data_IF_626819563966
#
_entry.id   IF_626819563966
#
_cell.length_a   1.000
_cell.length_b   1.000
_cell.length_c   1.000
_cell.angle_alpha   90.00
_cell.angle_beta   90.00
_cell.angle_gamma   90.00
#
_symmetry.space_group_name_H-M   'P 1'
#
loop_
_entity.id
_entity.type
_entity.pdbx_description
1 polymer ?
#
# COMPACT_ATOMS: atom_id res chain seq x y z
N UNK A 1 -7.26 4.36 -2.76
CA UNK A 1 -6.74 5.74 -2.57
C UNK A 1 -5.74 4.91 -1.26
N UNK A 2 -4.52 6.26 -0.04
CA UNK A 2 -4.13 5.61 1.02
C UNK A 2 -4.59 6.92 1.48
N UNK A 3 -5.29 6.15 3.25
CA UNK A 3 -5.56 6.45 4.34
C UNK A 3 -6.93 5.70 4.91
N UNK A 4 -6.55 5.74 6.35
CA UNK A 4 -7.75 5.34 7.03
C UNK A 4 -9.39 5.71 6.90
N UNK A 5 -9.42 6.92 6.19
CA UNK A 5 -10.74 7.26 5.85
C UNK A 5 -11.28 6.21 4.49
N UNK A 6 -10.56 6.37 3.59
CA UNK A 6 -10.67 5.15 2.19
C UNK A 6 -11.09 3.55 2.92
N UNK A 7 -10.20 3.34 4.09
CA UNK A 7 -10.44 1.91 4.92
C UNK A 7 -11.39 1.63 5.38
N UNK A 8 -11.93 2.83 6.23
CA UNK A 8 -13.24 3.28 6.85
C UNK A 8 -14.35 3.07 5.93
N UNK A 9 -14.42 3.68 4.67
CA UNK A 9 -15.29 3.81 3.77
C UNK A 9 -15.43 2.40 3.37
N UNK A 10 -14.97 1.81 2.64
CA UNK A 10 -14.55 0.33 2.20
C UNK A 10 -15.39 -0.91 3.38
N UNK A 11 -15.28 -0.61 4.72
CA UNK A 11 -15.40 -1.59 6.21
C UNK A 11 -16.89 -1.35 5.91
N UNK A 12 -17.73 -0.19 5.77
CA UNK A 12 -18.94 -0.01 5.87
C UNK A 12 -19.77 0.01 4.90
N UNK A 13 -19.10 0.18 3.48
CA UNK A 13 -19.50 -0.33 2.13
C UNK A 13 -19.84 -2.11 2.63
N UNK A 14 -18.92 -2.66 2.49
CA UNK A 14 -19.18 -3.98 2.67
C UNK A 14 -19.54 -5.32 4.06
N UNK A 15 -19.96 -3.94 4.82
CA UNK A 15 -20.13 -4.43 5.85
C UNK A 15 -19.18 -5.22 6.66
N UNK A 16 -17.64 -4.59 6.39
CA UNK A 16 -16.76 -5.66 7.06
C UNK A 16 -16.28 -4.97 8.72
N UNK A 17 -15.79 -5.59 9.61
CA UNK A 17 -15.11 -4.92 10.79
C UNK A 17 -14.19 -4.74 10.82
N UNK A 18 -13.03 -5.45 9.99
CA UNK A 18 -11.72 -5.18 10.42
C UNK A 18 -10.94 -5.00 8.83
N UNK A 19 -10.43 -3.54 9.40
CA UNK A 19 -9.87 -3.41 7.73
C UNK A 19 -8.39 -2.46 8.24
N UNK A 20 -7.49 -2.50 7.59
CA UNK A 20 -5.83 -1.97 8.53
C UNK A 20 -4.80 -1.55 6.55
N UNK A 21 -3.95 -1.07 7.29
CA UNK A 21 -2.91 -0.30 6.30
C UNK A 21 -1.35 -0.69 6.87
N UNK A 22 -0.65 -0.82 5.63
CA UNK A 22 0.66 -1.32 5.81
C UNK A 22 1.57 -0.13 6.62
N UNK A 23 0.49 0.99 7.21
CA UNK A 23 1.02 2.37 7.91
C UNK A 23 1.26 1.84 9.42
N UNK A 24 0.43 0.57 9.73
CA UNK A 24 -0.08 -0.14 11.00
C UNK A 24 -1.24 0.70 11.68
N UNK A 25 -1.99 1.52 10.86
CA UNK A 25 -3.52 1.63 11.04
C UNK A 25 -4.81 0.34 10.83
N UNK A 26 -4.91 -0.04 12.13
CA UNK A 26 -5.86 -1.10 12.45
C UNK A 26 -7.20 0.00 12.82
N UNK A 27 -8.51 -0.49 11.87
CA UNK A 27 -9.55 -0.50 12.65
C UNK A 27 -10.09 -1.48 12.94
N UNK A 28 -11.15 -1.39 14.05
CA UNK A 28 -12.00 -2.16 14.36
C UNK A 28 -13.09 -2.15 14.68
N UNK A 29 -14.22 -2.22 13.59
CA UNK A 29 -15.47 -1.47 13.40
C UNK A 29 -16.45 -1.42 14.51
N UNK A 30 -16.07 -3.04 15.09
CA UNK A 30 -17.10 -3.66 15.99
C UNK A 30 -16.86 -2.69 17.51
N UNK A 31 -15.82 -2.12 17.66
CA UNK A 31 -15.05 -1.54 18.99
C UNK A 31 -15.21 -0.03 18.71
N UNK A 32 -14.87 0.24 17.58
CA UNK A 32 -14.38 2.05 16.89
C UNK A 32 -14.27 2.13 15.94
N UNK A 33 -14.84 3.51 15.39
CA UNK A 33 -14.70 3.53 13.78
C UNK A 33 -13.16 4.18 13.49
N UNK A 34 -12.12 4.59 14.69
CA UNK A 34 -11.11 5.18 14.04
C UNK A 34 -9.94 3.91 14.82
N UNK A 35 -9.15 4.32 13.80
CA UNK A 35 -7.46 3.15 14.00
C UNK A 35 -7.34 3.73 15.39
N UNK A 36 -7.67 2.76 16.31
CA UNK A 36 -7.03 3.17 18.06
C UNK A 36 -5.96 1.62 17.99
N UNK A 37 -4.84 2.21 18.55
CA UNK A 37 -3.84 1.40 18.57
C UNK A 37 -3.78 0.66 20.04
N UNK A 38 -4.44 0.95 21.01
CA UNK A 38 -4.90 0.09 22.44
C UNK A 38 -5.78 -0.65 21.99
N UNK A 39 -7.04 -0.57 21.34
CA UNK A 39 -8.17 -1.29 20.85
C UNK A 39 -7.36 -2.16 20.16
N UNK A 40 -7.04 -2.21 19.30
CA UNK A 40 -6.15 -3.10 18.43
C UNK A 40 -5.08 -4.10 19.32
N UNK A 41 -4.31 -3.29 19.65
CA UNK A 41 -3.33 -4.17 20.33
C UNK A 41 -4.39 -5.65 21.76
N UNK A 42 -5.35 -5.02 22.08
CA UNK A 42 -6.11 -5.46 23.02
C UNK A 42 -7.01 -6.84 22.21
N UNK A 43 -7.02 -6.58 20.87
CA UNK A 43 -7.71 -7.59 20.58
C UNK A 43 -6.80 -8.68 20.08
N UNK A 44 -5.78 -7.86 19.24
CA UNK A 44 -4.59 -8.86 19.07
C UNK A 44 -4.08 -10.15 20.18
N UNK A 45 -3.64 -9.31 21.35
CA UNK A 45 -3.51 -10.34 22.54
C UNK A 45 -4.58 -11.60 22.85
N UNK A 46 -5.85 -10.87 23.27
CA UNK A 46 -6.94 -12.14 22.77
C UNK A 46 -6.97 -13.21 21.92
N UNK A 47 -6.39 -12.89 20.54
CA UNK A 47 -6.85 -13.60 19.39
C UNK A 47 -5.44 -14.82 19.89
N UNK A 48 -4.16 -14.08 20.24
CA UNK A 48 -3.21 -14.84 20.14
C UNK A 48 -3.04 -15.62 21.74
N UNK A 49 -4.21 -15.69 22.20
CA UNK A 49 -4.26 -16.11 23.44
C UNK A 49 -4.76 -17.39 23.39
N UNK A 50 -5.83 -17.35 22.71
CA UNK A 50 -6.74 -18.58 21.64
C UNK A 50 -5.88 -19.77 21.34
N UNK A 51 -4.21 -19.15 20.43
CA UNK A 51 -3.47 -20.12 20.31
C UNK A 51 -1.88 -19.89 21.10
N UNK A 52 -2.48 -19.87 22.65
CA UNK A 52 -1.12 -19.91 23.34
C UNK A 52 -0.24 -18.57 23.46
N UNK A 53 -0.74 -17.83 22.67
CA UNK A 53 0.48 -16.61 22.41
C UNK A 53 1.90 -16.89 21.87
N UNK A 54 1.07 -18.24 20.35
CA UNK A 54 2.60 -18.16 19.19
C UNK A 54 2.45 -17.20 18.22
N UNK A 55 3.22 -16.23 18.28
CA UNK A 55 2.56 -15.43 17.01
C UNK A 55 3.46 -15.97 16.08
N UNK A 56 4.55 -17.22 15.58
CA UNK A 56 4.38 -17.74 14.34
C UNK A 56 3.77 -18.26 14.06
N UNK A 57 3.11 -19.18 14.49
CA UNK A 57 1.96 -20.31 14.18
C UNK A 57 0.59 -19.25 13.85
N UNK A 58 0.30 -18.33 14.43
CA UNK A 58 -0.38 -17.31 14.18
C UNK A 58 -0.43 -16.72 12.83
N UNK A 59 0.93 -16.53 12.51
CA UNK A 59 1.40 -15.74 11.02
C UNK A 59 1.71 -16.88 9.92
N UNK A 60 1.48 -17.71 10.44
CA UNK A 60 1.69 -19.17 9.19
C UNK A 60 0.97 -19.10 7.95
N UNK A 61 1.62 -18.90 6.72
CA UNK A 61 0.85 -18.83 5.45
C UNK A 61 0.83 -17.31 5.19
N UNK A 62 0.98 -16.38 5.72
CA UNK A 62 1.29 -15.44 5.50
C UNK A 62 2.77 -14.45 4.77
N UNK A 63 2.49 -14.27 3.62
CA UNK A 63 3.84 -13.76 2.89
C UNK A 63 3.21 -12.00 2.47
N UNK A 64 4.39 -11.28 3.16
CA UNK A 64 4.09 -9.36 1.95
C UNK A 64 4.96 -9.45 0.77
N UNK A 65 4.71 -9.27 0.52
CA UNK A 65 5.02 -9.35 -1.00
C UNK A 65 6.31 -7.99 -1.05
N UNK A 66 7.16 -8.23 -1.41
CA UNK A 66 8.62 -7.02 -1.39
C UNK A 66 7.96 -5.84 -2.09
N UNK A 67 8.27 -5.03 -1.55
CA UNK A 67 7.92 -3.58 -2.39
C UNK A 67 9.33 -2.67 -2.36
N UNK A 68 9.15 -1.70 -3.41
CA UNK A 68 10.06 -0.97 -3.90
C UNK A 68 9.45 0.36 -4.10
N UNK A 69 10.10 1.59 -3.38
CA UNK A 69 9.19 3.01 -3.30
C UNK A 69 10.60 3.66 -3.83
N UNK A 70 10.33 4.18 -4.69
CA UNK A 70 11.36 5.69 -4.95
C UNK A 70 10.27 6.98 -4.59
N UNK A 71 11.06 7.75 -4.44
CA UNK A 71 10.90 9.03 -4.03
C UNK A 71 11.83 10.35 -5.22
N UNK A 72 11.06 10.60 -6.24
CA UNK A 72 11.93 10.99 -7.28
C UNK A 72 11.21 12.75 -7.07
N UNK A 73 12.33 13.51 -7.06
CA UNK A 73 12.26 14.71 -6.61
C UNK A 73 12.09 15.83 -8.04
N UNK A 74 11.11 16.32 -8.32
CA UNK A 74 10.55 16.81 -9.76
C UNK A 74 10.08 18.30 -9.74
N UNK A 75 10.35 19.13 -10.66
CA UNK A 75 9.67 20.64 -10.61
C UNK A 75 8.57 20.39 -10.37
N UNK A 76 7.50 19.34 -11.09
CA UNK A 76 6.35 19.83 -11.29
C UNK A 76 5.94 18.57 -11.16
N UNK A 77 5.03 17.86 -10.33
CA UNK A 77 4.48 16.39 -10.18
C UNK A 77 3.81 16.49 -10.58
N UNK A 78 2.84 17.51 -11.43
CA UNK A 78 1.34 17.72 -12.28
C UNK A 78 1.96 17.13 -13.72
N UNK A 79 2.58 17.80 -13.79
CA UNK A 79 3.63 16.80 -15.39
C UNK A 79 3.37 15.82 -15.42
N UNK A 80 3.38 15.23 -14.33
CA UNK A 80 4.02 13.82 -14.57
C UNK A 80 2.55 12.77 -14.48
N UNK A 81 1.68 13.54 -13.66
CA UNK A 81 0.14 12.98 -13.06
C UNK A 81 -0.33 13.37 -14.24
N UNK A 82 -0.32 14.24 -15.05
CA UNK A 82 -1.32 14.27 -16.37
C UNK A 82 -1.01 13.90 -17.41
N UNK A 83 0.56 13.25 -17.39
CA UNK A 83 1.31 12.69 -18.95
C UNK A 83 0.20 11.28 -19.46
N UNK A 84 -0.09 10.63 -20.19
CA UNK A 84 -0.84 9.75 -21.01
C UNK A 84 0.05 8.76 -21.09
N UNK A 85 1.55 9.12 -21.40
CA UNK A 85 2.29 8.33 -22.03
C UNK A 85 2.88 7.67 -20.59
N UNK A 86 2.85 8.34 -19.33
CA UNK A 86 3.57 8.11 -18.28
C UNK A 86 2.42 6.73 -17.73
N UNK A 87 0.92 7.40 -17.54
CA UNK A 87 0.13 6.23 -17.62
C UNK A 87 -0.20 4.90 -18.31
N UNK A 88 0.28 5.32 -19.53
CA UNK A 88 0.29 3.94 -20.39
C UNK A 88 0.96 3.18 -19.86
N UNK A 89 2.04 3.18 -19.34
CA UNK A 89 3.37 2.42 -19.15
C UNK A 89 2.88 2.04 -17.64
N UNK A 90 2.63 2.96 -16.97
CA UNK A 90 2.16 2.17 -15.37
C UNK A 90 0.78 0.85 -15.55
N UNK A 91 -0.31 1.61 -15.84
CA UNK A 91 -1.17 0.41 -16.97
C UNK A 91 -0.34 -1.03 -17.28
N UNK A 92 0.71 -0.76 -17.94
CA UNK A 92 1.51 -2.02 -18.88
C UNK A 92 1.59 -2.53 -18.49
N UNK A 93 2.50 -1.79 -16.74
CA UNK A 93 3.28 -2.76 -15.83
C UNK A 93 2.10 -3.30 -14.83
N UNK A 94 0.98 -2.68 -14.70
CA UNK A 94 -0.62 -3.39 -13.57
C UNK A 94 -0.56 -4.78 -14.06
N UNK A 95 -1.29 -4.69 -15.84
CA UNK A 95 -1.28 -5.86 -15.95
C UNK A 95 -0.69 -6.91 -16.72
N UNK A 96 1.02 -6.67 -16.27
CA UNK A 96 2.22 -7.71 -16.22
C UNK A 96 2.00 -8.50 -14.91
N UNK A 97 1.85 -7.43 -13.70
CA UNK A 97 1.65 -7.88 -12.37
C UNK A 97 0.40 -9.06 -12.24
N UNK A 98 -0.67 -8.04 -12.71
CA UNK A 98 -1.95 -8.98 -12.03
C UNK A 98 -2.73 -9.05 -11.04
N UNK A 99 -2.67 -9.49 -10.58
CA UNK A 99 -3.66 -9.91 -8.75
C UNK A 99 -1.80 -10.24 -7.90
N UNK A 100 -0.40 -10.09 -8.47
CA UNK A 100 0.69 -10.66 -7.97
C UNK A 100 1.51 -9.76 -7.42
N UNK A 101 0.70 -8.20 -7.58
CA UNK A 101 1.42 -6.65 -7.24
C UNK A 101 1.14 -5.46 -7.79
N UNK A 102 1.03 -4.78 -7.60
CA UNK A 102 0.49 -3.44 -7.51
C UNK A 102 1.09 -2.13 -8.00
N UNK A 103 0.73 -0.95 -8.08
CA UNK A 103 1.61 0.36 -8.98
C UNK A 103 0.86 1.22 -7.70
N UNK A 104 1.63 2.11 -7.35
CA UNK A 104 1.28 3.48 -6.36
C UNK A 104 1.81 4.29 -6.82
N UNK A 105 1.08 5.03 -7.67
CA UNK A 105 2.01 6.65 -8.02
C UNK A 105 0.99 8.00 -6.85
N UNK A 106 1.74 8.76 -6.77
CA UNK A 106 1.79 9.99 -5.67
C UNK A 106 2.55 11.24 -5.89
N UNK A 107 1.63 12.11 -5.91
CA UNK A 107 2.61 13.53 -5.39
C UNK A 107 2.92 13.50 -4.28
N UNK A 108 3.61 14.26 -3.50
CA UNK A 108 3.56 14.88 -2.50
C UNK A 108 3.23 15.84 -1.88
N UNK A 109 2.24 16.19 -0.56
CA UNK A 109 1.61 16.92 -0.71
C UNK A 109 2.51 18.06 -0.10
N UNK A 110 3.89 18.11 0.36
CA UNK A 110 4.64 19.17 1.63
C UNK A 110 5.74 19.52 0.38
N UNK A 111 6.31 18.25 -1.13
CA UNK A 111 7.55 18.44 -1.66
C UNK A 111 7.55 18.14 -3.15
N UNK A 112 8.13 18.64 -3.49
CA UNK A 112 8.52 18.84 -5.23
C UNK A 112 9.25 17.71 -5.24
N UNK A 113 8.07 16.51 -5.12
CA UNK A 113 8.54 14.83 -5.45
C UNK A 113 7.16 14.40 -5.72
N UNK A 114 7.21 13.19 -6.50
CA UNK A 114 6.63 12.22 -7.05
C UNK A 114 7.38 11.28 -6.21
N UNK A 115 5.85 10.13 -5.48
CA UNK A 115 6.20 8.98 -4.64
C UNK A 115 5.43 7.59 -5.87
N UNK A 116 7.11 6.69 -6.27
CA UNK A 116 6.71 5.70 -7.23
C UNK A 116 6.94 4.45 -6.49
N UNK A 117 5.86 4.01 -6.26
CA UNK A 117 5.79 2.52 -5.50
C UNK A 117 5.66 1.45 -6.36
N UNK A 118 6.52 0.24 -6.40
CA UNK A 118 5.77 -0.72 -7.07
C UNK A 118 5.83 -2.11 -6.21
N UNK A 119 4.81 -2.61 -5.76
CA UNK A 119 4.88 -3.79 -5.04
C UNK A 119 4.61 -5.69 -5.65
N UNK A 120 5.58 -6.73 -5.76
CA UNK A 120 5.04 -7.59 -6.41
C UNK A 120 5.14 -9.10 -5.34
N UNK A 121 5.17 -9.96 -5.98
CA UNK A 121 5.77 -11.62 -5.39
C UNK A 121 7.27 -11.26 -5.87
N UNK A 122 8.02 -10.74 -6.59
CA UNK A 122 9.16 -10.93 -6.55
C UNK A 122 9.67 -9.97 -6.85
N UNK A 123 10.77 -9.83 -5.55
CA UNK A 123 11.88 -8.64 -5.34
C UNK A 123 12.34 -7.84 -6.41
N UNK A 124 12.66 -8.58 -7.74
CA UNK A 124 13.81 -8.16 -8.84
C UNK A 124 12.36 -7.41 -9.35
N UNK A 125 11.50 -7.91 -10.05
CA UNK A 125 10.21 -7.35 -10.37
C UNK A 125 9.38 -5.88 -10.23
N UNK A 126 9.53 -5.65 -8.46
CA UNK A 126 9.06 -4.47 -8.32
C UNK A 126 10.05 -3.58 -8.32
N UNK A 127 11.64 -4.15 -8.18
CA UNK A 127 12.65 -2.81 -8.14
C UNK A 127 12.58 -2.65 -9.61
N UNK A 128 12.89 -3.72 -10.84
CA UNK A 128 13.35 -2.96 -12.05
C UNK A 128 11.59 -2.64 -12.69
N UNK A 129 10.21 -2.48 -11.91
CA UNK A 129 9.03 -1.88 -12.89
C UNK A 129 9.16 -0.40 -12.17
N UNK A 130 9.56 -0.46 -10.63
CA UNK A 130 9.74 1.14 -9.97
C UNK A 130 11.05 2.05 -9.91
N UNK A 131 12.05 1.37 -11.07
CA UNK A 131 13.37 1.98 -11.18
C UNK A 131 12.93 2.74 -12.93
N UNK A 132 12.23 1.40 -13.69
CA UNK A 132 11.73 1.92 -15.08
C UNK A 132 10.60 3.35 -15.33
N UNK A 133 9.44 3.23 -14.19
CA UNK A 133 8.99 4.08 -13.78
C UNK A 133 9.02 5.60 -13.60
N UNK A 134 10.90 5.49 -12.28
CA UNK A 134 11.44 6.30 -12.07
C UNK A 134 11.80 6.95 -13.48
N UNK A 135 12.99 6.50 -13.96
CA UNK A 135 13.55 6.82 -15.42
C UNK A 135 12.84 7.19 -15.97
N UNK A 136 11.71 6.91 -16.50
CA UNK A 136 10.51 7.52 -17.07
C UNK A 136 10.36 8.96 -16.92
N UNK A 137 9.54 8.85 -15.87
CA UNK A 137 8.91 10.35 -14.97
C UNK A 137 10.34 11.12 -14.90
N UNK A 138 11.74 10.91 -14.83
CA UNK A 138 12.82 11.63 -14.61
C UNK A 138 13.18 12.58 -16.03
N UNK A 139 12.51 11.90 -17.26
CA UNK A 139 12.56 12.30 -19.01
C UNK A 139 11.64 13.59 -19.01
N UNK A 140 10.35 13.92 -18.19
CA UNK A 140 8.72 14.36 -18.43
C UNK A 140 9.28 15.33 -17.94
#
# INVERSE_FOLDING_TARGET
DVGDKYVLEKLLEENWFLGGEPSGHIICLDATQTGDAIIAALKLLNSLKEDGFNLDKSMHGFNKFPQTLINLSVDNPNKIILNDKFWSEVTSIERKLGEKGRVLIRPSGTEPLIRIMVESERENDAENHCNSLADLASKL
#
